data_IF_818052661416
#
_entry.id   IF_818052661416
#
_cell.length_a   1.000
_cell.length_b   1.000
_cell.length_c   1.000
_cell.angle_alpha   90.00
_cell.angle_beta   90.00
_cell.angle_gamma   90.00
#
_symmetry.space_group_name_H-M   'P 1'
#
loop_
_entity.id
_entity.type
_entity.pdbx_description
1 polymer ?
#
# COMPACT_ATOMS: atom_id res chain seq x y z
N UNK A 1 -32.86 11.74 -24.38
CA UNK A 1 -33.37 11.29 -23.22
C UNK A 1 -33.14 10.44 -22.41
N UNK A 2 -33.32 10.37 -21.22
CA UNK A 2 -32.35 9.43 -20.28
C UNK A 2 -33.23 8.30 -20.30
N UNK A 3 -32.71 6.65 -20.62
CA UNK A 3 -33.08 5.44 -20.81
C UNK A 3 -33.62 5.09 -19.10
N UNK A 4 -35.00 5.02 -18.81
CA UNK A 4 -35.52 4.62 -17.62
C UNK A 4 -35.85 2.73 -17.66
N UNK A 5 -35.28 2.16 -16.64
CA UNK A 5 -35.19 0.83 -16.38
C UNK A 5 -35.30 0.39 -15.51
N UNK A 6 -36.24 -1.00 -15.27
CA UNK A 6 -36.84 -1.45 -13.49
C UNK A 6 -35.79 -2.26 -13.30
N UNK A 7 -34.81 -1.91 -12.09
CA UNK A 7 -34.15 -3.81 -11.49
C UNK A 7 -36.05 -3.88 -10.27
N UNK A 8 -36.61 -5.13 -10.36
CA UNK A 8 -37.04 -4.92 -9.53
C UNK A 8 -38.44 -4.28 -8.92
N UNK A 9 -38.64 -3.59 -8.21
CA UNK A 9 -39.80 -2.85 -8.01
C UNK A 9 -39.39 -1.13 -8.00
N UNK A 10 -37.69 -1.01 -8.52
CA UNK A 10 -37.23 0.29 -8.86
C UNK A 10 -36.97 1.09 -10.37
N UNK A 11 -37.37 1.67 -10.08
CA UNK A 11 -36.97 2.82 -11.51
C UNK A 11 -35.72 3.23 -11.77
N UNK A 12 -34.80 2.97 -12.26
CA UNK A 12 -33.14 3.48 -12.80
C UNK A 12 -33.20 4.28 -13.83
N UNK A 13 -32.58 5.42 -13.70
CA UNK A 13 -32.36 6.13 -14.65
C UNK A 13 -30.52 6.59 -15.27
N UNK A 14 -30.62 6.08 -16.57
CA UNK A 14 -29.16 6.33 -16.98
C UNK A 14 -29.43 7.31 -18.17
N UNK A 15 -28.41 7.86 -18.22
CA UNK A 15 -28.32 8.90 -19.64
C UNK A 15 -27.77 8.43 -20.80
N UNK A 16 -27.97 8.91 -21.58
CA UNK A 16 -27.99 8.21 -23.14
C UNK A 16 -26.61 8.66 -23.29
N UNK A 17 -25.74 9.01 -22.67
CA UNK A 17 -24.15 9.00 -23.05
C UNK A 17 -23.42 7.74 -22.45
N UNK A 18 -23.96 8.11 -21.36
CA UNK A 18 -23.07 6.35 -20.62
C UNK A 18 -24.00 4.77 -21.10
N UNK A 19 -25.36 5.04 -21.66
CA UNK A 19 -25.79 4.05 -22.09
C UNK A 19 -25.16 3.90 -23.74
N UNK A 20 -24.50 4.89 -24.52
CA UNK A 20 -23.61 4.23 -25.09
C UNK A 20 -22.24 3.95 -25.19
N UNK A 21 -21.54 4.62 -23.96
CA UNK A 21 -19.97 3.43 -23.19
C UNK A 21 -20.62 2.25 -23.09
N UNK A 22 -21.98 1.67 -22.51
CA UNK A 22 -22.36 0.32 -22.17
C UNK A 22 -22.20 -0.50 -23.62
N UNK A 23 -23.53 0.21 -24.69
CA UNK A 23 -23.25 -0.58 -25.43
C UNK A 23 -22.12 -0.74 -26.57
N UNK A 24 -21.56 0.35 -26.66
CA UNK A 24 -20.49 0.45 -27.75
C UNK A 24 -19.11 -0.10 -27.03
N UNK A 25 -18.83 -0.31 -25.85
CA UNK A 25 -17.91 -1.08 -25.74
C UNK A 25 -17.81 -2.33 -24.76
N UNK A 26 -18.22 -3.77 -25.44
CA UNK A 26 -17.92 -4.51 -24.82
C UNK A 26 -19.49 -5.36 -24.40
N UNK A 27 -20.11 -6.62 -24.48
CA UNK A 27 -21.14 -7.56 -24.73
C UNK A 27 -20.82 -8.21 -23.04
N UNK A 28 -20.07 -7.30 -22.37
CA UNK A 28 -19.79 -8.10 -20.92
C UNK A 28 -19.52 -6.87 -19.99
N UNK A 29 -20.08 -6.22 -19.25
CA UNK A 29 -19.01 -5.64 -17.93
C UNK A 29 -19.20 -6.29 -16.54
N UNK A 30 -17.41 -6.62 -16.57
CA UNK A 30 -17.43 -7.15 -15.78
C UNK A 30 -17.01 -6.50 -14.54
N UNK A 31 -17.99 -6.43 -13.89
CA UNK A 31 -17.58 -4.91 -12.40
C UNK A 31 -16.25 -5.88 -11.23
N UNK A 32 -15.51 -4.98 -11.02
CA UNK A 32 -14.46 -5.81 -9.91
C UNK A 32 -15.01 -5.59 -8.59
N UNK A 33 -14.11 -6.98 -7.87
CA UNK A 33 -14.59 -6.55 -6.81
C UNK A 33 -14.55 -5.17 -5.84
N UNK A 34 -14.20 -4.51 -5.82
CA UNK A 34 -14.17 -3.20 -5.19
C UNK A 34 -15.54 -2.36 -5.56
N UNK A 35 -16.27 -2.57 -6.74
CA UNK A 35 -17.48 -2.25 -7.23
C UNK A 35 -18.18 -2.84 -6.73
N UNK A 36 -18.42 -4.13 -6.62
CA UNK A 36 -19.88 -5.34 -6.04
C UNK A 36 -19.58 -5.01 -4.66
N UNK A 37 -18.39 -4.88 -4.00
CA UNK A 37 -18.37 -4.40 -2.48
C UNK A 37 -19.00 -3.34 -2.42
N UNK A 38 -19.01 -2.00 -3.19
CA UNK A 38 -19.55 -0.31 -2.85
C UNK A 38 -20.96 -0.57 -3.22
N UNK A 39 -21.37 -1.30 -4.22
CA UNK A 39 -22.89 -1.44 -4.61
C UNK A 39 -23.19 -2.94 -3.50
N UNK A 40 -23.10 -3.53 -2.79
CA UNK A 40 -23.51 -4.14 -2.05
C UNK A 40 -24.01 -3.67 -0.49
N UNK A 41 -22.60 -3.09 -0.32
CA UNK A 41 -22.93 -1.82 0.66
C UNK A 41 -23.60 -1.13 0.73
N UNK A 42 -23.73 -0.26 -0.20
CA UNK A 42 -24.32 1.01 -0.44
C UNK A 42 -26.23 0.15 -0.25
N UNK A 43 -26.75 -0.91 -0.59
CA UNK A 43 -27.76 -1.36 -0.34
C UNK A 43 -27.96 -1.55 1.18
N UNK A 44 -27.31 -1.81 2.53
CA UNK A 44 -27.14 -2.03 3.50
C UNK A 44 -27.20 -0.85 4.50
N UNK A 45 -25.97 0.10 4.09
CA UNK A 45 -25.41 0.89 4.87
C UNK A 45 -26.24 2.35 4.28
N UNK A 46 -26.40 3.57 5.45
CA UNK A 46 -27.01 4.56 5.26
C UNK A 46 -26.65 5.35 3.83
N UNK A 47 -27.77 5.93 3.28
CA UNK A 47 -27.61 6.91 2.28
C UNK A 47 -26.93 8.25 2.37
N UNK A 48 -26.46 8.54 3.72
CA UNK A 48 -25.64 9.53 4.73
C UNK A 48 -24.08 9.29 4.13
N UNK A 49 -23.37 8.32 3.86
CA UNK A 49 -21.96 8.31 3.80
C UNK A 49 -21.56 8.35 2.26
N UNK A 50 -20.88 8.85 2.19
CA UNK A 50 -20.58 9.60 0.60
C UNK A 50 -19.68 8.14 -0.01
N UNK A 51 -19.60 7.90 -1.46
CA UNK A 51 -19.00 6.93 -2.20
C UNK A 51 -16.97 6.55 -1.45
N UNK A 52 -16.88 7.73 -1.52
CA UNK A 52 -15.24 8.57 -0.75
C UNK A 52 -15.19 7.29 0.84
N UNK A 53 -16.46 7.35 1.46
CA UNK A 53 -16.38 6.96 2.90
C UNK A 53 -16.42 4.75 2.68
N UNK A 54 -17.11 4.37 1.61
CA UNK A 54 -17.21 2.82 0.93
C UNK A 54 -15.75 2.96 0.51
N UNK A 55 -15.34 3.25 -0.09
CA UNK A 55 -13.50 2.92 -0.48
C UNK A 55 -12.76 3.23 0.08
N UNK A 56 -12.59 4.03 1.48
CA UNK A 56 -11.89 3.94 2.81
C UNK A 56 -12.58 2.60 3.76
N UNK A 57 -13.37 2.10 3.97
CA UNK A 57 -13.83 1.12 4.40
C UNK A 57 -12.74 0.05 3.58
N UNK A 58 -13.82 -0.29 2.32
CA UNK A 58 -13.01 -1.17 1.61
C UNK A 58 -11.66 -1.31 1.82
N UNK A 59 -10.92 -0.47 2.07
CA UNK A 59 -9.28 -0.36 1.85
C UNK A 59 -8.91 -0.75 3.06
N UNK A 60 -9.32 -0.54 4.03
CA UNK A 60 -9.53 -1.15 5.71
C UNK A 60 -9.33 -2.54 5.68
N UNK A 61 -10.88 -3.06 5.36
CA UNK A 61 -11.02 -4.39 5.20
C UNK A 61 -10.72 -5.22 4.02
N UNK A 62 -10.77 -5.00 3.25
CA UNK A 62 -9.67 -5.86 2.11
C UNK A 62 -8.33 -5.29 2.06
N UNK A 63 -7.48 -6.00 3.01
CA UNK A 63 -6.13 -5.65 2.88
C UNK A 63 -5.96 -6.35 1.21
N UNK A 64 -6.35 -5.56 0.00
CA UNK A 64 -5.24 -5.47 -0.88
C UNK A 64 -4.10 -4.59 -0.66
N UNK A 65 -2.76 -5.59 -0.61
CA UNK A 65 -2.00 -4.69 -1.11
C UNK A 65 -1.64 -3.14 -1.78
N UNK A 66 -2.46 -2.34 -1.49
CA UNK A 66 -2.23 -1.07 -2.25
C UNK A 66 -3.21 -0.29 -1.58
N UNK A 67 -2.37 1.08 -0.42
CA UNK A 67 -2.88 1.98 -0.30
C UNK A 67 -2.21 2.84 0.85
N UNK A 68 -1.25 3.25 0.62
CA UNK A 68 -0.26 4.38 1.78
C UNK A 68 -0.85 5.13 2.15
N UNK A 69 -2.34 5.58 1.72
CA UNK A 69 -2.64 6.74 1.38
C UNK A 69 -3.77 7.34 2.52
N UNK A 70 -3.99 6.07 3.41
CA UNK A 70 -5.00 6.70 4.43
C UNK A 70 -4.08 7.28 5.39
N UNK A 71 -4.63 8.95 5.26
CA UNK A 71 -4.21 10.33 6.33
C UNK A 71 -4.45 9.69 7.49
N UNK A 72 -4.18 9.10 8.37
CA UNK A 72 -4.65 8.88 9.72
C UNK A 72 -3.49 8.52 10.68
N UNK A 73 -4.16 8.53 11.52
CA UNK A 73 -3.24 8.52 13.14
C UNK A 73 -2.24 6.48 13.17
N UNK A 74 -2.21 6.02 12.31
CA UNK A 74 -1.42 4.71 11.97
C UNK A 74 -0.88 4.17 10.72
N UNK A 75 -0.46 5.44 10.36
CA UNK A 75 0.16 5.18 9.40
C UNK A 75 1.94 4.42 10.33
N UNK A 76 2.65 3.74 9.29
CA UNK A 76 3.63 2.81 10.02
C UNK A 76 4.62 3.61 11.27
N UNK A 77 4.63 5.15 10.96
CA UNK A 77 5.41 6.16 11.54
C UNK A 77 5.73 6.33 13.04
N UNK A 78 4.27 6.06 14.34
CA UNK A 78 4.25 6.36 15.46
C UNK A 78 4.73 5.07 16.34
N UNK A 79 4.57 3.72 15.78
CA UNK A 79 4.53 2.27 16.14
C UNK A 79 5.80 1.85 16.00
N UNK A 80 6.31 2.27 15.23
CA UNK A 80 7.92 1.17 14.41
C UNK A 80 8.53 0.65 15.63
N UNK A 81 8.70 0.93 16.77
CA UNK A 81 9.19 0.43 18.07
C UNK A 81 8.83 -0.72 18.86
N UNK A 82 7.94 -0.80 18.95
CA UNK A 82 7.00 -2.25 19.35
C UNK A 82 7.07 -3.72 18.34
N UNK A 83 6.90 -4.56 18.59
CA UNK A 83 6.97 -5.83 17.85
C UNK A 83 5.28 -5.90 17.47
N UNK A 84 4.42 -5.15 17.74
CA UNK A 84 3.50 -5.21 16.88
C UNK A 84 2.78 -4.99 15.93
N UNK A 85 3.04 -5.47 14.53
CA UNK A 85 2.64 -4.92 13.29
C UNK A 85 1.34 -4.29 13.31
N UNK A 86 1.40 -3.08 12.84
CA UNK A 86 0.26 -1.99 13.10
C UNK A 86 -0.40 -2.14 11.76
N UNK A 87 -0.44 -3.13 10.74
CA UNK A 87 -1.29 -3.53 9.67
C UNK A 87 -2.09 -4.37 10.00
N UNK A 88 -2.07 -5.52 11.12
CA UNK A 88 -3.17 -6.19 11.91
C UNK A 88 -4.34 -5.53 12.53
N UNK A 89 -4.34 -4.11 12.69
CA UNK A 89 -5.60 -3.35 13.20
C UNK A 89 -6.65 -2.94 11.89
N UNK A 90 -6.03 -3.17 10.45
CA UNK A 90 -6.67 -2.37 10.05
C UNK A 90 -8.17 -3.32 9.51
N UNK A 91 -8.10 -4.57 9.64
CA UNK A 91 -9.53 -5.20 8.92
C UNK A 91 -10.55 -4.80 10.67
N UNK A 92 -9.87 -4.54 11.94
CA UNK A 92 -10.55 -4.41 12.64
C UNK A 92 -10.91 -2.46 13.08
N UNK A 93 -10.48 -1.66 12.50
CA UNK A 93 -10.83 0.06 12.13
C UNK A 93 -11.84 -0.38 10.56
N UNK A 94 -11.94 -0.96 9.69
CA UNK A 94 -12.72 -1.17 8.66
C UNK A 94 -13.92 -1.45 9.28
N UNK A 95 -13.76 -3.02 9.57
CA UNK A 95 -14.71 -3.09 10.76
C UNK A 95 -16.16 -2.43 11.01
N UNK A 96 -14.72 -1.09 12.56
CA UNK A 96 -15.45 -0.31 13.41
C UNK A 96 -16.32 0.72 12.43
N UNK A 97 -15.24 0.73 11.40
CA UNK A 97 -15.86 2.12 10.95
C UNK A 97 -17.32 1.77 9.71
N UNK A 98 -17.53 0.43 9.57
CA UNK A 98 -18.44 0.08 8.81
C UNK A 98 -19.82 -0.13 9.77
N UNK A 99 -19.60 -0.23 11.20
CA UNK A 99 -20.58 -0.27 11.98
C UNK A 99 -20.94 1.17 12.42
N UNK A 100 -19.87 1.98 12.63
CA UNK A 100 -20.35 3.46 12.87
C UNK A 100 -20.90 4.13 11.36
N UNK A 101 -20.94 3.91 10.25
CA UNK A 101 -21.46 3.94 9.33
C UNK A 101 -22.95 3.14 8.92
N UNK A 102 -23.34 1.94 10.01
CA UNK A 102 -24.28 1.13 10.05
C UNK A 102 -25.63 2.15 10.14
N UNK A 103 -26.83 1.56 10.10
CA UNK A 103 -27.73 1.59 10.25
C UNK A 103 -27.68 1.63 11.87
N UNK A 104 -28.40 1.90 12.51
CA UNK A 104 -29.18 1.51 14.18
C UNK A 104 -29.72 -0.07 14.18
N UNK A 105 -30.41 0.00 13.42
CA UNK A 105 -31.28 -1.23 12.90
C UNK A 105 -30.44 -2.87 12.62
N UNK A 106 -29.07 -2.82 12.68
CA UNK A 106 -28.44 -3.10 11.63
C UNK A 106 -26.84 -3.95 12.86
N UNK A 107 -26.67 -2.82 13.85
CA UNK A 107 -25.92 -3.54 14.49
C UNK A 107 -25.96 -4.90 15.48
N UNK A 108 -27.12 -5.27 15.65
CA UNK A 108 -26.87 -6.42 16.55
C UNK A 108 -26.36 -7.64 15.17
N UNK A 109 -26.28 -7.20 14.59
CA UNK A 109 -25.93 -8.31 13.07
C UNK A 109 -24.43 -8.47 13.55
N UNK A 110 -23.55 -8.28 14.03
CA UNK A 110 -22.32 -7.75 13.44
C UNK A 110 -21.61 -8.65 15.23
N UNK A 111 -20.59 -9.13 14.96
CA UNK A 111 -20.12 -10.49 16.06
C UNK A 111 -18.78 -10.67 15.46
N UNK A 112 -18.08 -10.71 16.50
CA UNK A 112 -16.49 -11.60 16.47
C UNK A 112 -16.49 -12.83 17.30
N UNK A 113 -15.76 -13.92 16.68
CA UNK A 113 -15.11 -14.76 17.05
C UNK A 113 -13.84 -14.79 17.41
N UNK A 114 -13.42 -15.61 18.75
CA UNK A 114 -11.58 -15.53 18.90
C UNK A 114 -11.46 -16.85 19.01
N UNK A 115 -10.54 -17.13 17.76
CA UNK A 115 -10.12 -18.74 18.15
C UNK A 115 -8.59 -18.44 18.31
N UNK A 116 -8.45 -19.13 18.89
CA UNK A 116 -6.71 -20.08 18.89
C UNK A 116 -6.06 -20.04 17.93
N UNK A 117 -4.66 -19.34 18.04
CA UNK A 117 -4.14 -19.56 16.67
C UNK A 117 -2.70 -19.71 17.08
N UNK A 118 -1.35 -19.70 15.93
CA UNK A 118 0.06 -20.18 16.25
C UNK A 118 0.66 -19.13 17.80
N UNK A 119 1.35 -19.84 18.23
CA UNK A 119 2.46 -19.23 19.60
C UNK A 119 1.99 -18.58 19.93
N UNK A 120 1.29 -17.89 20.79
CA UNK A 120 0.78 -16.36 21.25
C UNK A 120 -0.10 -15.86 20.74
N UNK A 121 -0.73 -15.56 19.82
CA UNK A 121 -1.49 -15.50 18.46
C UNK A 121 -2.79 -15.72 18.99
N UNK A 122 -3.96 -14.90 18.83
CA UNK A 122 -5.43 -15.25 18.61
C UNK A 122 -6.02 -14.89 16.74
N UNK A 123 -6.46 -15.83 16.23
CA UNK A 123 -7.14 -14.86 15.34
C UNK A 123 -8.94 -14.50 15.54
N UNK A 124 -8.89 -13.28 15.18
CA UNK A 124 -10.82 -12.58 15.31
C UNK A 124 -11.04 -12.92 13.63
N UNK A 125 -12.37 -13.34 13.77
CA UNK A 125 -12.84 -13.55 12.79
C UNK A 125 -14.19 -12.44 12.95
N UNK A 126 -14.49 -11.34 12.04
CA UNK A 126 -15.10 -10.58 12.29
C UNK A 126 -16.44 -10.91 10.97
N UNK A 127 -17.85 -10.76 11.43
CA UNK A 127 -19.02 -11.19 10.59
C UNK A 127 -20.37 -9.97 11.23
N UNK A 128 -20.86 -10.39 9.53
CA UNK A 128 -21.89 -9.47 9.60
C UNK A 128 -23.21 -10.73 9.03
N UNK A 129 -24.20 -10.49 10.02
CA UNK A 129 -25.28 -11.85 9.58
C UNK A 129 -24.72 -13.01 9.59
N UNK A 130 -23.87 -13.62 10.17
CA UNK A 130 -23.23 -14.76 9.79
C UNK A 130 -22.47 -15.11 8.67
N UNK A 131 -21.76 -14.13 7.83
CA UNK A 131 -20.97 -13.53 6.82
C UNK A 131 -19.88 -12.95 7.16
N UNK A 132 -18.79 -13.97 7.09
CA UNK A 132 -17.27 -13.77 7.45
C UNK A 132 -17.06 -12.25 6.78
N UNK A 133 -16.62 -11.30 7.25
CA UNK A 133 -16.50 -10.20 6.96
C UNK A 133 -15.08 -9.75 6.39
N UNK A 134 -14.22 -9.76 7.25
CA UNK A 134 -12.62 -10.03 7.54
C UNK A 134 -12.47 -10.47 8.58
N UNK A 135 -10.86 -10.66 9.00
CA UNK A 135 -10.01 -11.24 9.48
C UNK A 135 -8.99 -10.38 10.08
N UNK A 136 -8.52 -10.92 11.56
CA UNK A 136 -6.58 -10.39 11.81
C UNK A 136 -6.22 -11.20 12.72
N UNK A 137 -5.12 -11.08 13.02
CA UNK A 137 -4.42 -12.10 14.28
C UNK A 137 -4.12 -11.00 15.50
N UNK A 138 -4.39 -11.13 16.42
CA UNK A 138 -4.20 -10.55 17.80
C UNK A 138 -3.21 -11.58 18.75
N UNK A 139 -2.82 -9.90 19.79
CA UNK A 139 -2.12 -10.79 20.61
C UNK A 139 -3.16 -11.09 21.77
N UNK A 140 -2.77 -11.78 22.74
CA UNK A 140 -3.61 -12.08 24.22
C UNK A 140 -4.06 -10.71 24.67
N UNK A 141 -2.84 -9.98 24.63
CA UNK A 141 -3.09 -8.35 25.09
C UNK A 141 -3.65 -7.22 24.41
N UNK A 142 -4.15 -7.62 23.34
CA UNK A 142 -4.51 -7.07 22.18
C UNK A 142 -6.19 -7.00 22.07
N UNK A 143 -6.41 -8.63 22.27
CA UNK A 143 -8.18 -9.46 22.78
C UNK A 143 -8.56 -8.96 23.85
N UNK A 144 -7.66 -8.77 25.03
CA UNK A 144 -8.02 -8.14 26.30
C UNK A 144 -8.32 -6.49 26.39
N UNK A 145 -7.60 -5.72 25.36
CA UNK A 145 -8.24 -4.41 25.18
C UNK A 145 -9.41 -4.32 24.05
N UNK A 146 -9.34 -5.34 23.41
CA UNK A 146 -11.12 -5.44 22.56
C UNK A 146 -12.20 -6.05 23.23
N UNK A 147 -11.81 -6.37 24.24
CA UNK A 147 -12.92 -6.61 25.48
C UNK A 147 -13.66 -6.02 25.95
N UNK A 148 -13.09 -5.22 26.45
CA UNK A 148 -12.83 -4.00 27.53
C UNK A 148 -14.01 -2.98 26.27
N UNK A 149 -13.13 -3.00 24.84
CA UNK A 149 -13.68 -1.67 24.23
C UNK A 149 -14.80 -1.68 22.76
N UNK A 150 -14.42 -2.53 22.78
CA UNK A 150 -15.47 -3.46 21.31
C UNK A 150 -16.26 -4.66 21.62
N UNK A 151 -16.32 -5.76 22.01
CA UNK A 151 -17.27 -6.95 22.22
C UNK A 151 -17.29 -7.38 23.58
N UNK A 152 -18.56 -8.23 23.62
CA UNK A 152 -18.36 -9.19 24.73
C UNK A 152 -17.63 -11.02 24.26
N UNK A 153 -16.26 -11.29 25.04
CA UNK A 153 -16.31 -12.17 24.71
C UNK A 153 -16.84 -13.76 24.90
N UNK A 154 -17.88 -13.39 25.96
CA UNK A 154 -18.21 -15.04 25.67
C UNK A 154 -19.90 -15.16 24.58
N UNK A 155 -20.14 -13.75 23.97
CA UNK A 155 -21.07 -14.15 22.98
C UNK A 155 -20.76 -13.57 21.69
N UNK A 156 -19.78 -12.69 21.61
CA UNK A 156 -19.11 -12.48 20.17
C UNK A 156 -20.28 -11.26 19.55
N UNK A 157 -21.21 -10.45 20.94
CA UNK A 157 -21.93 -9.26 21.02
C UNK A 157 -20.79 -8.22 20.76
N UNK A 158 -21.38 -7.36 19.72
CA UNK A 158 -20.41 -5.66 19.37
C UNK A 158 -21.04 -5.05 21.22
N UNK A 159 -20.23 -4.59 21.79
CA UNK A 159 -20.16 -3.73 22.90
C UNK A 159 -19.63 -2.16 22.90
N UNK A 160 -19.25 -1.90 21.68
CA UNK A 160 -18.69 -0.38 21.70
C UNK A 160 -18.83 0.24 22.84
N UNK A 161 -17.89 0.73 23.98
CA UNK A 161 -18.41 1.67 24.61
C UNK A 161 -18.48 2.83 24.77
N UNK A 162 -19.13 3.63 23.67
CA UNK A 162 -19.27 5.10 23.76
C UNK A 162 -19.18 5.95 25.09
N UNK A 163 -18.28 6.00 25.74
CA UNK A 163 -17.78 7.17 26.73
C UNK A 163 -18.61 8.36 26.85
N UNK A 164 -19.70 8.25 26.72
CA UNK A 164 -20.47 9.26 27.18
C UNK A 164 -20.64 10.95 26.49
N UNK A 165 -22.17 11.11 26.04
CA UNK A 165 -23.23 12.14 26.22
C UNK A 165 -24.50 11.33 26.13
N UNK A 166 -24.74 10.77 27.13
CA UNK A 166 -26.12 11.02 27.30
C UNK A 166 -26.23 12.57 27.82
N UNK A 167 -27.77 13.02 26.67
CA UNK A 167 -28.55 14.17 26.99
C UNK A 167 -27.81 15.42 26.76
N UNK A 168 -27.90 15.45 25.01
CA UNK A 168 -27.98 16.62 23.94
C UNK A 168 -28.80 16.20 23.15
N UNK A 169 -29.68 16.80 22.06
CA UNK A 169 -30.57 16.48 20.79
C UNK A 169 -29.36 16.43 19.87
N UNK A 170 -29.77 15.85 18.67
CA UNK A 170 -28.93 16.26 17.27
C UNK A 170 -28.70 17.40 17.35
N UNK A 171 -27.77 18.19 17.48
CA UNK A 171 -27.78 19.83 16.65
C UNK A 171 -26.52 18.93 15.74
N UNK A 172 -27.28 19.61 14.59
CA UNK A 172 -26.07 19.65 13.68
C UNK A 172 -24.93 20.56 13.86
N UNK A 173 -24.31 19.39 14.28
CA UNK A 173 -22.46 20.22 14.32
C UNK A 173 -21.83 18.39 15.01
N UNK A 174 -20.85 17.72 14.55
CA UNK A 174 -19.87 17.42 15.01
C UNK A 174 -19.78 16.75 16.49
N UNK A 175 -20.75 15.43 16.60
CA UNK A 175 -20.80 14.64 17.47
C UNK A 175 -19.60 13.88 17.16
N UNK A 176 -18.12 13.62 17.71
CA UNK A 176 -16.97 12.07 17.47
C UNK A 176 -17.93 11.44 17.20
N UNK A 177 -18.11 10.79 15.94
CA UNK A 177 -17.93 9.31 15.82
C UNK A 177 -18.18 7.84 16.54
N UNK A 178 -18.34 6.81 16.77
CA UNK A 178 -17.97 5.66 17.61
C UNK A 178 -16.70 5.07 16.72
N UNK A 179 -15.94 5.52 15.86
CA UNK A 179 -15.00 5.21 14.86
C UNK A 179 -13.52 6.24 15.62
N UNK A 180 -14.16 7.12 16.12
CA UNK A 180 -13.11 8.23 16.54
C UNK A 180 -12.75 8.27 17.94
N UNK A 181 -13.28 7.60 18.42
CA UNK A 181 -13.39 7.61 19.86
C UNK A 181 -12.74 6.24 20.50
N UNK A 182 -12.99 5.28 19.67
CA UNK A 182 -12.65 4.16 19.63
C UNK A 182 -10.46 4.30 18.88
N UNK A 183 -11.02 5.21 17.65
CA UNK A 183 -9.51 5.51 17.26
C UNK A 183 -8.28 6.26 18.31
N UNK A 184 -8.93 6.95 19.30
CA UNK A 184 -8.41 7.50 20.33
C UNK A 184 -7.75 6.85 21.48
N UNK A 185 -8.33 5.88 21.85
CA UNK A 185 -8.35 4.85 22.66
C UNK A 185 -7.32 3.28 22.33
N UNK A 186 -7.75 3.17 21.20
CA UNK A 186 -6.28 2.29 20.55
C UNK A 186 -4.89 2.97 20.66
N UNK A 187 -5.12 4.56 20.10
CA UNK A 187 -3.81 5.00 20.32
C UNK A 187 -3.21 5.10 21.77
N UNK A 188 -3.78 5.50 22.52
CA UNK A 188 -3.91 5.48 24.00
C UNK A 188 -2.92 4.03 24.27
N UNK A 189 -3.87 2.84 23.99
CA UNK A 189 -3.25 1.26 24.67
C UNK A 189 -1.71 0.82 23.69
N UNK A 190 -1.92 1.31 22.38
CA UNK A 190 -0.55 1.58 21.84
C UNK A 190 0.53 2.38 22.17
N UNK A 191 0.55 3.39 22.57
CA UNK A 191 1.66 4.47 23.53
C UNK A 191 1.91 4.00 24.59
N UNK A 192 1.17 3.26 25.35
CA UNK A 192 1.71 2.51 26.92
C UNK A 192 2.41 1.29 26.59
N UNK A 193 4.14 1.57 27.17
CA UNK A 193 4.92 0.46 26.97
C UNK A 193 4.36 -1.34 28.16
N UNK A 194 4.40 -2.32 26.88
CA UNK A 194 4.93 -3.33 28.01
C UNK A 194 6.19 -3.59 28.70
N UNK A 195 6.12 -3.83 29.95
CA UNK A 195 7.37 -4.57 30.80
C UNK A 195 8.07 -5.50 30.41
N UNK A 196 8.78 -5.36 29.96
CA UNK A 196 10.40 -5.74 29.43
C UNK A 196 10.50 -7.33 29.50
N UNK A 197 11.22 -7.92 29.29
CA UNK A 197 12.17 -8.85 28.99
C UNK A 197 12.72 -9.31 27.30
N UNK A 198 13.88 -9.05 26.73
CA UNK A 198 15.17 -8.27 27.60
C UNK A 198 16.17 -9.97 26.72
N UNK A 199 16.80 -9.55 25.78
CA UNK A 199 18.29 -10.14 25.27
C UNK A 199 18.75 -9.44 24.16
N UNK A 200 19.84 -8.63 24.59
CA UNK A 200 21.01 -8.52 23.90
C UNK A 200 21.72 -9.48 23.21
N UNK A 201 21.88 -9.45 21.27
CA UNK A 201 23.48 -9.89 21.17
C UNK A 201 23.63 -9.25 19.80
N UNK A 202 24.73 -8.55 19.99
CA UNK A 202 25.88 -8.25 18.66
C UNK A 202 26.26 -9.17 18.21
N UNK A 203 26.75 -8.82 16.90
CA UNK A 203 27.87 -9.15 15.51
C UNK A 203 27.61 -8.62 14.66
N UNK A 204 29.03 -7.44 14.44
CA UNK A 204 29.71 -7.22 13.50
C UNK A 204 30.66 -8.13 12.93
N UNK A 205 30.56 -8.35 11.50
CA UNK A 205 31.52 -8.87 10.65
C UNK A 205 32.25 -8.26 9.96
N UNK A 206 33.29 -9.04 9.74
CA UNK A 206 34.24 -7.82 8.84
C UNK A 206 34.38 -8.32 7.43
N UNK A 207 35.11 -6.59 7.03
CA UNK A 207 35.49 -6.64 5.53
C UNK A 207 36.47 -7.60 4.99
N UNK A 208 36.69 -8.34 4.43
CA UNK A 208 37.27 -9.02 3.09
C UNK A 208 37.32 -8.02 2.19
N UNK A 209 38.46 -7.74 1.55
CA UNK A 209 38.73 -6.92 -0.38
C UNK A 209 38.50 -7.41 -0.91
N UNK A 210 37.20 -7.38 -1.76
CA UNK A 210 36.95 -8.36 -2.46
C UNK A 210 37.35 -7.09 -3.81
N UNK A 211 37.44 -7.84 -5.39
CA UNK A 211 37.43 -6.74 -6.11
C UNK A 211 36.14 -5.90 -6.67
N UNK A 212 36.27 -4.66 -6.77
CA UNK A 212 34.98 -3.62 -6.37
C UNK A 212 34.19 -4.79 -7.45
N UNK A 213 33.30 -4.24 -6.83
CA UNK A 213 31.53 -4.76 -8.00
C UNK A 213 31.94 -4.18 -9.11
N UNK A 214 31.04 -5.02 -10.10
CA UNK A 214 31.24 -4.22 -11.23
C UNK A 214 30.28 -3.02 -11.44
N UNK A 215 29.57 -2.73 -10.92
CA UNK A 215 28.74 -1.22 -10.44
C UNK A 215 29.59 -0.06 -10.36
N UNK A 216 30.41 -0.48 -9.19
CA UNK A 216 31.60 0.30 -8.64
C UNK A 216 32.25 0.97 -9.97
N UNK A 217 33.15 -0.08 -10.28
CA UNK A 217 33.85 0.02 -11.52
C UNK A 217 33.36 0.83 -12.66
N UNK A 218 32.22 0.48 -13.04
CA UNK A 218 31.39 1.13 -14.00
C UNK A 218 31.45 2.97 -13.55
N UNK A 219 30.56 3.24 -12.47
CA UNK A 219 30.44 4.70 -11.77
C UNK A 219 32.19 5.41 -11.51
N UNK A 220 33.06 4.21 -11.03
CA UNK A 220 33.98 5.28 -11.14
C UNK A 220 35.19 5.28 -12.47
N UNK A 221 34.45 4.64 -13.89
CA UNK A 221 34.98 4.77 -14.52
C UNK A 221 35.17 6.61 -15.57
N UNK A 222 36.46 6.31 -16.29
CA UNK A 222 36.43 7.81 -16.84
C UNK A 222 35.58 7.79 -17.84
N UNK A 223 34.46 7.32 -18.67
CA UNK A 223 33.79 7.32 -19.42
C UNK A 223 32.65 7.73 -18.04
N UNK A 224 31.84 7.28 -17.17
CA UNK A 224 31.04 7.74 -16.65
C UNK A 224 31.13 9.49 -15.73
N UNK A 225 32.55 9.45 -15.14
CA UNK A 225 32.45 10.60 -14.93
C UNK A 225 33.35 12.22 -15.84
N UNK A 226 33.54 11.66 -17.07
CA UNK A 226 33.64 12.93 -17.97
C UNK A 226 31.89 13.81 -18.01
N UNK A 227 32.42 14.74 -18.47
CA UNK A 227 31.54 15.43 -18.99
C UNK A 227 30.66 15.32 -19.99
N UNK A 228 28.74 14.62 -19.98
CA UNK A 228 28.34 14.17 -21.07
C UNK A 228 27.47 15.07 -21.26
N UNK A 229 26.85 15.20 -22.71
CA UNK A 229 25.76 16.44 -23.53
C UNK A 229 24.65 15.57 -23.28
N UNK A 230 23.76 15.86 -22.86
CA UNK A 230 22.55 14.96 -23.13
C UNK A 230 21.79 14.26 -24.48
N UNK A 231 22.22 15.36 -25.68
CA UNK A 231 22.08 14.78 -26.62
C UNK A 231 23.26 13.69 -27.39
N UNK A 232 24.09 13.34 -26.52
CA UNK A 232 24.95 12.59 -27.00
C UNK A 232 24.70 10.88 -26.29
N UNK A 233 23.78 10.41 -25.72
CA UNK A 233 22.99 10.13 -24.55
C UNK A 233 21.43 9.85 -25.18
N UNK A 234 20.75 10.65 -25.53
CA UNK A 234 19.46 10.43 -25.95
C UNK A 234 18.73 9.37 -26.92
N UNK A 235 20.24 9.29 -27.79
CA UNK A 235 19.60 7.48 -28.58
C UNK A 235 19.59 6.37 -27.81
N UNK A 236 20.18 6.32 -26.48
CA UNK A 236 20.18 5.48 -25.54
C UNK A 236 19.03 5.13 -24.83
N UNK A 237 18.01 5.99 -25.05
CA UNK A 237 16.59 6.00 -24.64
C UNK A 237 16.28 4.69 -24.21
N UNK A 238 15.64 4.42 -22.96
CA UNK A 238 15.08 3.41 -23.40
C UNK A 238 13.72 3.49 -22.31
N UNK A 239 13.67 4.56 -21.92
CA UNK A 239 12.10 4.85 -20.67
C UNK A 239 11.73 5.86 -20.02
N UNK A 240 11.06 6.26 -20.50
CA UNK A 240 10.67 7.39 -19.72
C UNK A 240 9.26 7.46 -18.42
N UNK A 241 9.68 7.99 -17.58
CA UNK A 241 8.57 8.29 -16.56
C UNK A 241 8.03 9.82 -15.73
N UNK A 242 7.72 9.69 -14.32
CA UNK A 242 6.87 11.04 -13.85
C UNK A 242 8.07 11.52 -12.94
N UNK A 243 8.87 10.76 -12.56
CA UNK A 243 10.32 10.80 -11.86
C UNK A 243 11.50 10.98 -12.25
N UNK A 244 12.15 10.52 -13.67
CA UNK A 244 12.87 10.01 -14.55
C UNK A 244 13.04 9.45 -15.41
N UNK A 245 13.81 9.60 -16.45
CA UNK A 245 14.18 8.58 -17.92
C UNK A 245 15.40 8.17 -17.83
N UNK A 246 15.09 7.21 -18.37
CA UNK A 246 16.37 5.67 -18.12
C UNK A 246 17.00 5.38 -19.52
N UNK A 247 18.07 5.06 -19.50
CA UNK A 247 19.36 5.24 -20.81
C UNK A 247 19.89 4.16 -20.40
N UNK A 248 19.88 3.49 -21.20
CA UNK A 248 20.89 2.10 -21.63
C UNK A 248 22.57 2.97 -21.65
N UNK A 249 23.13 2.54 -20.66
CA UNK A 249 25.51 2.62 -21.36
C UNK A 249 26.00 1.81 -20.19
N UNK A 250 26.65 1.52 -21.67
CA UNK A 250 27.79 0.48 -21.29
C UNK A 250 27.28 -0.73 -21.59
N UNK A 251 26.12 -0.92 -22.40
CA UNK A 251 25.31 -2.57 -22.46
C UNK A 251 24.73 -3.19 -21.26
N UNK A 252 25.67 -2.62 -20.35
CA UNK A 252 24.94 -3.65 -18.65
C UNK A 252 24.34 -2.80 -17.44
N UNK A 253 24.72 -1.23 -18.26
CA UNK A 253 23.77 -0.57 -17.00
C UNK A 253 22.99 0.25 -17.55
N UNK A 254 22.36 0.50 -16.82
CA UNK A 254 21.37 1.51 -16.95
C UNK A 254 21.20 2.97 -16.21
N UNK A 255 20.94 3.95 -16.28
CA UNK A 255 21.08 5.56 -15.33
C UNK A 255 19.75 6.07 -15.57
N UNK A 256 18.82 6.17 -14.70
CA UNK A 256 17.71 6.80 -14.46
C UNK A 256 18.12 8.33 -13.82
N UNK A 257 18.00 9.79 -15.02
CA UNK A 257 18.23 10.46 -14.60
C UNK A 257 16.90 11.02 -13.75
N UNK A 258 17.19 12.31 -13.24
CA UNK A 258 16.03 13.14 -12.84
C UNK A 258 15.41 13.70 -13.77
N UNK A 259 14.98 13.76 -14.88
CA UNK A 259 14.13 14.26 -15.74
C UNK A 259 13.00 13.73 -16.42
N UNK A 260 11.80 13.97 -16.24
CA UNK A 260 10.28 13.56 -16.11
C UNK A 260 10.50 13.16 -17.87
N UNK A 261 9.15 12.57 -18.31
CA UNK A 261 8.94 12.32 -19.62
C UNK A 261 8.60 13.65 -20.50
N UNK A 262 8.12 14.86 -19.67
CA UNK A 262 7.81 16.04 -20.11
C UNK A 262 9.47 17.03 -20.39
N UNK A 263 10.51 16.03 -19.94
CA UNK A 263 11.93 17.04 -19.95
C UNK A 263 11.80 18.01 -18.70
N UNK A 264 11.59 17.97 -17.79
CA UNK A 264 11.28 18.78 -17.01
C UNK A 264 12.18 18.13 -15.46
N UNK A 265 12.79 18.65 -15.07
CA UNK A 265 14.42 18.41 -13.90
C UNK A 265 13.13 18.25 -12.63
N UNK A 266 13.33 17.11 -12.03
CA UNK A 266 12.78 16.67 -11.34
C UNK A 266 13.53 16.84 -10.15
N UNK A 267 13.59 17.76 -9.03
CA UNK A 267 13.88 18.23 -7.45
C UNK A 267 13.28 16.91 -6.69
N UNK A 268 14.81 16.11 -6.63
CA UNK A 268 14.99 14.64 -5.99
C UNK A 268 15.44 15.01 -4.80
N UNK A 269 15.26 16.07 -3.91
CA UNK A 269 16.22 16.54 -3.20
C UNK A 269 14.57 17.44 -2.07
N UNK A 270 13.88 18.10 -3.19
CA UNK A 270 12.21 17.96 -1.96
C UNK A 270 11.40 17.61 -1.68
N UNK A 271 10.84 17.93 -0.72
CA UNK A 271 10.00 17.40 0.62
C UNK A 271 9.14 16.08 -0.56
N UNK A 272 8.58 16.97 -1.80
CA UNK A 272 7.21 16.08 -2.13
C UNK A 272 8.01 14.97 -3.11
N UNK A 273 9.52 15.05 -3.46
CA UNK A 273 9.96 14.14 -4.21
C UNK A 273 11.22 13.09 -3.55
N UNK A 274 11.39 13.45 -2.24
CA UNK A 274 12.66 12.32 -1.36
C UNK A 274 12.04 11.27 -1.25
N UNK A 275 11.20 10.32 -1.94
CA UNK A 275 11.02 9.03 -2.09
C UNK A 275 11.49 8.54 -3.19
N UNK A 276 11.33 8.93 -4.21
CA UNK A 276 12.45 8.88 -5.60
C UNK A 276 13.96 9.05 -5.56
N UNK A 277 14.70 10.02 -4.76
CA UNK A 277 15.94 10.26 -4.24
C UNK A 277 16.79 8.62 -4.07
N UNK A 278 17.66 9.25 -5.29
CA UNK A 278 18.48 7.64 -5.65
C UNK A 278 19.24 6.83 -4.73
N UNK A 279 19.15 7.72 -3.56
CA UNK A 279 19.86 6.42 -2.15
C UNK A 279 19.35 5.81 -1.64
N UNK A 280 17.60 6.09 -1.45
CA UNK A 280 16.27 5.64 -0.92
C UNK A 280 16.16 4.71 -2.07
N UNK A 281 16.18 4.66 -3.00
CA UNK A 281 15.74 3.68 -4.28
C UNK A 281 16.50 2.92 -5.00
N UNK A 282 17.79 3.19 -4.10
CA UNK A 282 19.15 2.08 -4.62
C UNK A 282 19.16 1.07 -3.19
N UNK A 283 18.88 1.67 -2.39
CA UNK A 283 18.65 0.66 -0.77
C UNK A 283 17.41 -0.58 -1.25
N UNK A 284 16.54 0.47 -1.64
CA UNK A 284 15.07 -0.85 -1.97
C UNK A 284 15.44 -1.74 -2.83
N UNK A 285 15.74 -1.25 -4.03
CA UNK A 285 15.95 -2.43 -5.21
C UNK A 285 17.38 -3.19 -5.41
N UNK A 286 18.05 -3.06 -4.13
CA UNK A 286 19.02 -3.69 -3.88
C UNK A 286 18.29 -4.67 -2.90
N UNK A 287 17.80 -4.73 -2.31
CA UNK A 287 16.71 -5.58 -0.98
C UNK A 287 15.72 -6.23 -2.12
N UNK A 288 14.85 -5.50 -2.98
CA UNK A 288 13.81 -6.31 -3.72
C UNK A 288 14.36 -7.36 -4.62
N UNK A 289 15.82 -7.00 -4.87
CA UNK A 289 16.01 -7.73 -6.17
C UNK A 289 17.09 -8.98 -4.95
N UNK A 290 17.27 -9.11 -3.83
CA UNK A 290 18.55 -9.47 -3.25
C UNK A 290 19.62 -9.52 -3.35
N UNK A 291 19.89 -8.66 -4.27
CA UNK A 291 21.32 -8.55 -4.80
C UNK A 291 22.12 -7.05 -4.33
N UNK A 292 22.87 -6.75 -3.78
CA UNK A 292 23.46 -5.64 -2.97
C UNK A 292 24.17 -4.98 -3.69
N UNK A 293 24.44 -5.42 -4.89
CA UNK A 293 25.11 -4.78 -6.22
C UNK A 293 24.39 -4.70 -7.15
N UNK A 294 23.16 -4.49 -7.26
CA UNK A 294 21.83 -3.67 -8.42
C UNK A 294 21.96 -2.84 -8.51
N UNK A 295 22.18 -1.79 -8.03
CA UNK A 295 21.56 -0.14 -8.35
C UNK A 295 22.62 0.58 -7.16
N UNK A 296 22.73 1.73 -7.12
CA UNK A 296 23.81 2.54 -6.99
C UNK A 296 23.41 3.88 -7.08
N UNK A 297 23.22 4.74 -5.83
CA UNK A 297 23.23 6.52 -6.70
C UNK A 297 24.20 6.76 -6.90
N UNK A 298 24.67 7.60 -8.03
CA UNK A 298 25.69 8.06 -8.50
C UNK A 298 25.96 9.57 -8.58
N UNK A 299 27.02 10.26 -8.59
CA UNK A 299 26.47 11.96 -9.55
C UNK A 299 27.46 11.64 -10.50
N UNK A 300 26.66 12.30 -11.89
CA UNK A 300 27.03 12.31 -13.26
C UNK A 300 27.15 13.66 -13.80
N UNK A 301 28.24 13.54 -14.45
CA UNK A 301 28.52 15.37 -14.82
C UNK A 301 27.50 15.75 -16.24
N UNK A 302 26.35 16.18 -16.42
CA UNK A 302 25.59 16.22 -17.21
C UNK A 302 25.64 17.70 -17.80
N UNK A 303 26.12 17.89 -18.89
CA UNK A 303 26.08 19.51 -19.65
C UNK A 303 26.99 20.55 -18.98
N UNK A 304 27.81 19.72 -18.06
CA UNK A 304 28.77 20.68 -17.06
C UNK A 304 28.49 20.68 -15.30
N UNK A 305 26.99 20.01 -15.46
CA UNK A 305 26.12 20.20 -13.90
C UNK A 305 26.03 18.50 -13.60
N UNK A 306 26.35 18.73 -12.05
CA UNK A 306 26.45 17.85 -11.47
C UNK A 306 25.28 16.98 -11.18
N UNK A 307 24.57 15.83 -11.25
CA UNK A 307 23.58 15.60 -11.29
C UNK A 307 22.91 14.32 -10.62
N UNK A 308 22.75 13.96 -9.34
CA UNK A 308 22.24 12.51 -8.90
C UNK A 308 21.54 11.85 -9.19
N UNK A 309 21.44 11.01 -10.21
CA UNK A 309 21.58 9.50 -10.76
C UNK A 309 21.28 8.16 -10.19
N UNK A 310 20.14 7.55 -10.39
CA UNK A 310 20.28 5.84 -9.81
C UNK A 310 21.22 5.21 -10.95
N UNK A 311 21.69 4.55 -10.48
CA UNK A 311 22.60 3.57 -11.99
C UNK A 311 22.02 2.26 -11.50
N UNK A 312 21.41 1.49 -12.23
CA UNK A 312 20.81 -0.06 -11.60
C UNK A 312 21.76 -1.08 -12.73
N UNK A 313 21.67 -2.07 -12.49
CA UNK A 313 21.88 -3.41 -13.58
C UNK A 313 21.34 -3.31 -14.73
N UNK A 314 21.20 -3.44 -16.36
CA UNK A 314 20.56 -3.58 -17.09
C UNK A 314 20.17 -5.11 -17.31
N UNK A 315 18.60 -5.32 -17.27
CA UNK A 315 17.83 -6.65 -17.45
C UNK A 315 17.27 -6.46 -18.50
N UNK A 316 17.71 -7.47 -19.30
CA UNK A 316 17.16 -7.75 -21.17
C UNK A 316 15.90 -8.70 -20.12
N UNK A 317 14.90 -8.04 -19.49
CA UNK A 317 13.53 -9.39 -19.35
C UNK A 317 12.96 -8.68 -20.27
N UNK A 318 11.61 -9.52 -20.36
CA UNK A 318 10.27 -9.42 -20.45
C UNK A 318 9.45 -8.60 -19.70
N UNK A 319 8.47 -7.84 -19.86
CA UNK A 319 7.44 -7.41 -19.01
C UNK A 319 6.97 -8.30 -17.74
N UNK A 320 6.59 -8.51 -16.97
CA UNK A 320 5.95 -9.40 -16.21
C UNK A 320 4.81 -8.71 -16.23
N UNK A 321 3.60 -9.60 -16.36
CA UNK A 321 2.13 -9.19 -16.27
C UNK A 321 1.51 -9.38 -15.29
N UNK A 322 1.49 -8.45 -14.30
CA UNK A 322 1.05 -8.53 -13.01
C UNK A 322 -0.40 -8.14 -12.82
N UNK A 323 -1.19 -8.00 -14.09
CA UNK A 323 -2.94 -7.85 -13.99
C UNK A 323 -3.40 -9.23 -13.90
N UNK A 324 -2.31 -9.93 -14.48
CA UNK A 324 -2.93 -11.63 -13.92
C UNK A 324 -2.39 -11.70 -12.04
N UNK A 325 -4.03 -12.43 -11.23
CA UNK A 325 -3.62 -12.13 -9.78
C UNK A 325 -2.58 -13.16 -9.46
N UNK A 326 -2.32 -14.32 -9.96
CA UNK A 326 -1.08 -15.07 -9.48
C UNK A 326 0.08 -14.98 -9.51
N UNK A 327 0.03 -13.75 -11.11
CA UNK A 327 1.64 -13.17 -10.89
C UNK A 327 1.65 -11.93 -10.21
N UNK A 328 0.76 -11.29 -10.22
CA UNK A 328 0.73 -10.21 -8.49
C UNK A 328 1.24 -11.05 -7.27
N UNK A 329 0.96 -12.02 -7.04
CA UNK A 329 0.79 -12.70 -6.11
C UNK A 329 2.53 -13.28 -5.84
N UNK A 330 2.94 -14.15 -6.93
CA UNK A 330 3.93 -14.33 -6.57
C UNK A 330 5.21 -13.23 -6.46
N UNK A 331 4.86 -12.37 -7.36
CA UNK A 331 5.99 -10.92 -7.25
C UNK A 331 5.71 -10.36 -5.72
N UNK A 332 4.51 -10.10 -5.19
CA UNK A 332 4.19 -9.55 -3.78
C UNK A 332 4.59 -10.66 -2.66
N UNK A 333 4.44 -11.79 -2.75
CA UNK A 333 5.10 -12.83 -1.92
C UNK A 333 6.65 -13.05 -2.04
N UNK A 334 7.27 -12.44 -2.77
CA UNK A 334 8.63 -12.47 -3.17
C UNK A 334 9.10 -11.45 -2.92
N UNK A 335 8.79 -9.86 -2.82
CA UNK A 335 8.83 -9.05 -1.84
C UNK A 335 8.84 -9.01 -0.39
N UNK A 336 7.91 -9.40 -0.08
CA UNK A 336 7.24 -9.64 1.57
C UNK A 336 8.57 -10.69 2.23
N UNK A 337 8.95 -11.38 1.14
CA UNK A 337 10.14 -12.91 1.54
C UNK A 337 11.50 -11.36 2.10
N UNK A 338 11.57 -10.79 1.34
CA UNK A 338 12.63 -9.83 1.51
C UNK A 338 12.68 -8.19 2.07
N UNK A 339 11.40 -8.71 2.94
CA UNK A 339 11.20 -7.57 3.79
C UNK A 339 10.71 -5.92 3.17
N UNK A 340 10.76 -5.57 2.01
CA UNK A 340 10.12 -5.09 1.55
C UNK A 340 8.49 -5.17 0.72
N UNK A 341 8.26 -3.91 0.45
CA UNK A 341 6.80 -3.51 -0.50
C UNK A 341 7.58 -2.45 -1.37
N UNK A 342 6.55 -2.69 -2.59
CA UNK A 342 6.67 -1.81 -3.67
C UNK A 342 4.98 -1.05 -4.08
N UNK A 343 5.22 0.34 -3.96
CA UNK A 343 3.93 0.74 -3.93
C UNK A 343 3.46 1.01 -5.70
N UNK A 344 3.99 0.36 -6.60
CA UNK A 344 3.56 0.70 -7.91
C UNK A 344 3.88 -0.52 -8.38
N UNK A 345 3.94 -1.82 -7.90
CA UNK A 345 3.71 -3.03 -8.07
C UNK A 345 2.79 -3.38 -9.40
N UNK A 346 2.08 -2.91 -9.63
CA UNK A 346 0.88 -3.03 -10.89
C UNK A 346 0.95 -1.89 -11.55
N UNK A 347 2.21 -1.33 -11.89
CA UNK A 347 2.54 -0.47 -13.26
C UNK A 347 3.46 -1.49 -13.99
N UNK A 348 2.78 -1.93 -15.38
CA UNK A 348 3.56 -2.22 -16.37
C UNK A 348 4.94 -1.93 -16.61
N UNK A 349 5.55 -2.50 -16.90
CA UNK A 349 7.32 -1.93 -16.60
C UNK A 349 8.16 -2.20 -15.37
N UNK A 350 7.09 -1.85 -14.38
CA UNK A 350 8.33 -1.87 -13.21
C UNK A 350 8.73 -3.57 -12.90
N UNK A 351 8.31 -4.13 -13.28
CA UNK A 351 8.61 -5.99 -12.92
C UNK A 351 8.72 -6.47 -14.13
N UNK A 352 10.45 -7.04 -14.28
CA UNK A 352 10.69 -7.36 -15.60
C UNK A 352 10.72 -9.43 -15.42
N UNK A 353 10.76 -10.09 -15.87
CA UNK A 353 11.32 -11.56 -15.82
C UNK A 353 12.11 -11.94 -16.96
N UNK A 354 13.34 -12.42 -16.91
CA UNK A 354 14.33 -13.40 -17.12
C UNK A 354 14.58 -14.41 -16.84
N UNK A 355 14.35 -15.11 -17.58
CA UNK A 355 14.69 -16.86 -16.70
C UNK A 355 13.94 -16.95 -15.78
N UNK A 356 12.71 -17.02 -15.65
CA UNK A 356 11.52 -17.28 -15.03
C UNK A 356 12.24 -16.48 -13.54
N UNK A 357 13.23 -15.83 -13.38
CA UNK A 357 13.62 -14.69 -12.35
C UNK A 357 12.97 -13.93 -12.26
N UNK A 358 12.34 -12.88 -11.45
CA UNK A 358 12.01 -11.94 -11.59
C UNK A 358 12.63 -10.65 -10.81
N UNK A 359 12.92 -9.28 -11.58
CA UNK A 359 13.55 -8.32 -11.55
C UNK A 359 12.59 -7.23 -11.21
N UNK A 360 12.94 -6.30 -9.78
CA UNK A 360 12.23 -5.10 -9.66
C UNK A 360 13.19 -3.79 -10.06
N UNK A 361 12.63 -3.25 -11.38
CA UNK A 361 13.23 -2.23 -11.79
C UNK A 361 13.45 -0.39 -11.34
N UNK A 362 11.82 -0.57 -10.89
CA UNK A 362 11.74 0.97 -10.03
C UNK A 362 11.51 0.68 -8.94
N UNK A 363 11.22 1.32 -7.88
CA UNK A 363 11.32 1.16 -5.90
C UNK A 363 10.85 2.43 -5.75
N UNK A 364 9.46 2.86 -5.98
CA UNK A 364 8.50 3.87 -5.30
C UNK A 364 7.77 3.12 -4.30
#
# INVERSE_FOLDING_TARGET
MPFTFHIGNHSCQISERYLRDIIDNKREHVFSTCEKFIDFFRNIFTRRSLISDYREIYNLLCQKKEHPDIKGPFSPGPFSKRDEDCTRWRPLLGYIKLIDASRPETIDKYTVEVLAHQENMLLLQMFYDGVLVTETECSERCVDFLKETMFNYNNGEITLAALGNDNLPPSEAGSNGIYEAFEQRLIGFLTTPATASGDESGAIDQTDASQPAAIEAFINSPEFQKNIRMRDIEKNKIGSGSYGTVYRLHDDFVVKIPINERGIKVDVNSQEHRNCHPERVSKYLNMANGDKNFSRSAIMNINGKDVTVLVSKYIQGQEFDVEDEDNYRMAEALLKSRGVYMHDINILGNILVKEGVLFFVDGD
#
